data_IF_850019841845
#
_entry.id   IF_850019841845
#
_cell.length_a   1.000
_cell.length_b   1.000
_cell.length_c   1.000
_cell.angle_alpha   90.00
_cell.angle_beta   90.00
_cell.angle_gamma   90.00
#
_symmetry.space_group_name_H-M   'P 1'
#
loop_
_entity.id
_entity.type
_entity.pdbx_description
1 polymer ?
#
# COMPACT_ATOMS: atom_id res chain seq x y z
N UNK A 1 -19.65 16.07 8.09
CA UNK A 1 -19.40 15.42 6.65
C UNK A 1 -18.25 14.49 6.34
N UNK A 2 -18.78 13.52 5.73
CA UNK A 2 -18.33 11.84 5.65
C UNK A 2 -16.79 12.18 4.61
N UNK A 3 -15.84 11.92 5.21
CA UNK A 3 -14.98 12.32 3.95
C UNK A 3 -14.78 11.04 3.04
N UNK A 4 -15.04 10.18 3.76
CA UNK A 4 -14.94 8.92 2.29
C UNK A 4 -16.43 8.69 2.57
N UNK A 5 -16.19 8.71 0.68
CA UNK A 5 -17.75 8.02 0.12
C UNK A 5 -17.47 6.41 0.48
N UNK A 6 -19.28 6.42 0.03
CA UNK A 6 -19.47 4.83 0.37
C UNK A 6 -18.45 3.73 -1.24
N UNK A 7 -18.69 4.74 -2.46
CA UNK A 7 -18.39 4.10 -3.17
C UNK A 7 -16.64 3.68 -3.30
N UNK A 8 -15.86 4.80 -2.18
CA UNK A 8 -14.51 4.58 -1.99
C UNK A 8 -14.22 3.43 -1.11
N UNK A 9 -15.35 3.51 0.01
CA UNK A 9 -15.04 2.59 1.01
C UNK A 9 -15.20 1.31 0.43
N UNK A 10 -16.44 0.76 -0.85
CA UNK A 10 -16.37 -0.10 -0.93
C UNK A 10 -15.32 -0.79 -2.11
N UNK A 11 -14.53 0.40 -2.44
CA UNK A 11 -13.52 -0.12 -3.32
C UNK A 11 -12.16 -0.51 -2.60
N UNK A 12 -12.06 0.49 -1.43
CA UNK A 12 -11.03 0.01 -0.45
C UNK A 12 -11.01 -1.46 0.03
N UNK A 13 -12.26 -1.67 -0.11
CA UNK A 13 -12.98 -3.27 0.34
C UNK A 13 -12.41 -4.57 -0.50
N UNK A 14 -12.86 -4.23 -1.63
CA UNK A 14 -12.30 -5.03 -2.93
C UNK A 14 -10.85 -5.21 -2.95
N UNK A 15 -9.85 -4.12 -2.75
CA UNK A 15 -8.79 -3.90 -2.67
C UNK A 15 -7.98 -5.11 -1.78
N UNK A 16 -8.34 -4.68 -0.45
CA UNK A 16 -8.09 -5.11 0.84
C UNK A 16 -8.37 -6.67 0.53
N UNK A 17 -9.50 -7.59 0.28
CA UNK A 17 -9.97 -8.92 0.04
C UNK A 17 -8.96 -9.00 -1.42
N UNK A 18 -8.98 -8.51 -2.67
CA UNK A 18 -8.11 -9.08 -3.50
C UNK A 18 -6.50 -9.33 -3.13
N UNK A 19 -5.79 -8.78 -2.09
CA UNK A 19 -4.97 -8.85 -1.46
C UNK A 19 -4.40 -10.08 -0.26
N UNK A 20 -5.46 -9.98 0.48
CA UNK A 20 -5.98 -11.23 1.41
C UNK A 20 -6.05 -12.36 0.45
N UNK A 21 -6.37 -12.36 -0.93
CA UNK A 21 -6.58 -13.84 -1.07
C UNK A 21 -5.44 -14.64 -1.55
N UNK A 22 -4.44 -13.15 -2.30
CA UNK A 22 -3.34 -13.50 -3.09
C UNK A 22 -2.21 -12.99 -2.05
N UNK A 23 -1.45 -13.65 -1.00
CA UNK A 23 -1.29 -13.26 0.52
C UNK A 23 0.44 -13.65 -0.47
N UNK A 24 1.26 -12.41 -0.26
CA UNK A 24 3.03 -12.66 -0.92
C UNK A 24 3.77 -12.48 0.31
N UNK A 25 4.76 -13.52 0.98
CA UNK A 25 5.69 -13.21 1.26
C UNK A 25 7.15 -11.78 1.01
N UNK A 26 7.81 -11.48 2.07
CA UNK A 26 8.93 -10.19 2.13
C UNK A 26 9.28 -10.65 0.78
N UNK A 27 9.57 -9.31 0.14
CA UNK A 27 10.44 -9.24 -1.23
C UNK A 27 9.95 -10.51 -2.23
N UNK A 28 8.62 -10.87 -2.06
CA UNK A 28 8.19 -11.43 -3.06
C UNK A 28 6.25 -10.52 -3.45
N UNK A 29 6.33 -9.77 -3.11
CA UNK A 29 4.78 -8.90 -3.55
C UNK A 29 4.61 -8.21 -4.70
N UNK A 30 4.91 -8.94 -5.40
CA UNK A 30 5.11 -8.29 -7.06
C UNK A 30 3.37 -8.14 -7.43
N UNK A 31 2.83 -9.18 -7.43
CA UNK A 31 1.53 -8.91 -7.20
C UNK A 31 0.49 -7.40 -6.64
N UNK A 32 1.17 -7.89 -5.60
CA UNK A 32 0.57 -6.62 -4.61
C UNK A 32 1.00 -5.40 -5.24
N UNK A 33 2.34 -4.68 -5.27
CA UNK A 33 2.84 -4.04 -5.61
C UNK A 33 2.12 -3.32 -7.11
N UNK A 34 2.00 -4.49 -8.24
CA UNK A 34 1.10 -4.16 -9.14
C UNK A 34 0.02 -3.13 -9.64
N UNK A 35 -1.14 -4.36 -8.22
CA UNK A 35 -2.43 -3.67 -7.36
C UNK A 35 -1.98 -2.39 -7.35
N UNK A 36 -1.12 -1.38 -6.27
CA UNK A 36 -0.62 -0.85 -6.09
C UNK A 36 -0.46 0.29 -6.90
N UNK A 37 0.34 -0.18 -7.75
CA UNK A 37 0.90 0.79 -8.83
C UNK A 37 -0.16 0.95 -10.39
N UNK A 38 -0.74 0.03 -10.55
CA UNK A 38 -2.69 0.49 -10.99
C UNK A 38 -3.47 1.66 -10.80
N UNK A 39 -3.28 1.05 -9.15
CA UNK A 39 -4.43 2.03 -8.63
C UNK A 39 -3.97 3.32 -8.30
N UNK A 40 -2.91 3.50 -8.04
CA UNK A 40 -2.21 5.31 -8.36
C UNK A 40 -2.06 5.63 -9.37
N UNK A 41 -1.89 4.77 -10.81
CA UNK A 41 -2.26 5.12 -11.87
C UNK A 41 -3.53 5.58 -12.40
N UNK A 42 -4.62 4.91 -11.82
CA UNK A 42 -6.24 5.60 -11.74
C UNK A 42 -6.25 6.91 -11.13
N UNK A 43 -6.02 6.65 -10.19
CA UNK A 43 -5.55 8.16 -9.66
C UNK A 43 -5.10 9.48 -10.02
N UNK A 44 -3.81 8.78 -11.20
CA UNK A 44 -3.35 10.25 -11.55
C UNK A 44 -1.98 10.82 -10.99
N UNK A 45 -1.66 9.62 -9.76
CA UNK A 45 -0.54 9.63 -9.24
C UNK A 45 0.49 8.99 -9.65
N UNK A 46 1.39 9.60 -10.11
CA UNK A 46 2.69 9.14 -10.76
C UNK A 46 4.10 7.94 -9.55
N UNK A 47 3.90 6.49 -9.62
CA UNK A 47 4.89 6.13 -8.74
C UNK A 47 6.24 5.35 -9.47
N UNK A 48 6.80 5.04 -8.33
CA UNK A 48 7.72 4.05 -8.84
C UNK A 48 7.94 2.76 -7.84
N UNK A 49 7.92 1.70 -8.67
CA UNK A 49 8.00 0.38 -8.09
C UNK A 49 9.45 0.05 -8.52
N UNK A 50 9.15 -0.76 -7.53
CA UNK A 50 10.58 -2.23 -7.78
C UNK A 50 11.89 -1.67 -6.26
N UNK A 51 11.63 -0.78 -5.41
CA UNK A 51 12.38 0.23 -4.62
C UNK A 51 12.49 -0.81 -3.44
N UNK A 52 13.26 -1.54 -2.84
CA UNK A 52 13.95 -2.45 -2.23
C UNK A 52 13.49 -3.69 -2.69
N UNK A 53 13.27 -3.86 -3.99
CA UNK A 53 12.62 -5.25 -4.85
C UNK A 53 11.28 -4.93 -5.19
N UNK A 54 10.25 -4.57 -4.19
CA UNK A 54 9.03 -4.94 -4.48
C UNK A 54 8.16 -3.41 -3.77
N UNK A 55 8.90 -2.91 -3.04
CA UNK A 55 8.41 -1.81 -2.35
C UNK A 55 7.79 -0.43 -3.61
N UNK A 56 6.58 0.28 -3.33
CA UNK A 56 6.29 1.39 -4.23
C UNK A 56 6.57 2.75 -3.41
N UNK A 57 6.93 3.61 -3.94
CA UNK A 57 6.49 4.84 -3.59
C UNK A 57 6.51 6.33 -4.66
N UNK A 58 5.27 7.10 -4.01
CA UNK A 58 4.45 7.71 -4.83
C UNK A 58 4.81 9.13 -4.13
N UNK A 59 4.41 10.02 -4.95
CA UNK A 59 4.28 11.86 -4.09
C UNK A 59 2.95 12.51 -5.25
N UNK A 60 2.37 12.83 -4.17
CA UNK A 60 1.34 13.72 -4.24
C UNK A 60 2.28 15.20 -4.38
N UNK A 61 2.35 16.28 -5.12
CA UNK A 61 3.17 16.98 -4.97
C UNK A 61 2.02 18.05 -5.48
N UNK A 62 1.67 19.57 -4.60
CA UNK A 62 0.87 20.17 -4.88
C UNK A 62 1.67 21.64 -5.94
N UNK A 63 2.56 21.50 -6.36
CA UNK A 63 3.99 22.71 -6.45
C UNK A 63 3.40 23.92 -5.90
N UNK A 64 2.91 23.66 -4.37
CA UNK A 64 3.04 24.91 -3.32
C UNK A 64 3.52 24.95 -2.13
N UNK A 65 4.32 25.85 -1.37
CA UNK A 65 5.29 25.73 -0.64
C UNK A 65 4.33 24.79 0.51
N UNK A 66 5.08 24.38 1.22
CA UNK A 66 4.74 23.59 2.62
C UNK A 66 5.03 22.54 3.15
N UNK A 67 4.61 21.69 4.29
CA UNK A 67 5.72 20.59 4.58
C UNK A 67 5.47 19.31 3.56
N UNK A 68 6.35 18.53 4.02
CA UNK A 68 6.07 17.04 3.28
C UNK A 68 6.36 16.38 4.79
N UNK A 69 5.14 15.66 4.41
CA UNK A 69 4.79 14.25 5.09
C UNK A 69 5.07 12.75 4.23
N UNK A 70 5.53 11.61 4.54
CA UNK A 70 5.35 10.65 4.18
C UNK A 70 3.94 9.79 5.20
N UNK A 71 3.17 9.11 4.33
CA UNK A 71 2.15 7.81 5.08
C UNK A 71 2.84 6.66 4.69
N UNK A 72 3.08 5.82 5.59
CA UNK A 72 2.86 4.54 5.12
C UNK A 72 2.23 3.07 5.11
N UNK A 73 2.68 2.18 4.52
CA UNK A 73 1.80 1.03 4.65
C UNK A 73 2.85 0.16 4.18
N UNK A 74 2.69 -1.10 5.00
CA UNK A 74 3.46 -2.29 4.90
C UNK A 74 2.34 -3.11 3.83
N UNK A 75 3.53 -4.39 3.62
CA UNK A 75 2.60 -4.65 2.19
C UNK A 75 2.70 -6.12 2.50
N UNK A 76 3.23 -7.04 2.90
CA UNK A 76 4.15 -8.39 3.47
C UNK A 76 2.77 -8.90 4.03
N UNK A 77 2.88 -10.40 3.80
CA UNK A 77 2.68 -11.87 4.03
C UNK A 77 2.62 -12.35 5.10
N UNK A 78 2.64 -13.47 6.14
CA UNK A 78 3.47 -14.32 6.85
C UNK A 78 3.27 -15.71 7.07
N UNK A 79 3.96 -16.30 7.35
CA UNK A 79 4.25 -17.69 6.73
C UNK A 79 3.06 -18.55 8.06
N UNK A 80 1.87 -18.23 7.78
CA UNK A 80 1.25 -18.81 8.77
C UNK A 80 0.02 -19.61 7.97
N UNK A 81 -0.99 -20.79 7.65
CA UNK A 81 -2.15 -21.46 7.39
C UNK A 81 -3.23 -20.39 7.71
N UNK A 82 -3.83 -20.40 7.39
CA UNK A 82 -4.95 -19.00 7.44
C UNK A 82 -6.08 -20.39 7.62
N UNK A 83 -7.02 -20.35 8.85
CA UNK A 83 -7.86 -21.35 9.48
C UNK A 83 -9.47 -20.47 9.74
N UNK A 84 -9.89 -18.99 8.92
CA UNK A 84 -10.62 -18.42 9.03
C UNK A 84 -11.91 -18.66 8.68
N UNK A 85 -11.92 -19.53 7.26
CA UNK A 85 -12.86 -19.94 6.87
C UNK A 85 -14.03 -18.54 6.09
N UNK A 86 -13.06 -17.30 5.87
CA UNK A 86 -13.61 -16.31 4.80
C UNK A 86 -13.76 -16.80 3.58
N UNK A 87 -15.23 -16.14 2.84
CA UNK A 87 -14.81 -15.81 1.85
C UNK A 87 -14.20 -15.80 1.00
N UNK A 88 -13.45 -14.92 1.47
CA UNK A 88 -11.91 -14.44 0.52
C UNK A 88 -10.58 -14.45 1.48
N UNK A 89 -10.74 -15.74 2.16
CA UNK A 89 -9.74 -16.15 2.84
C UNK A 89 -8.32 -16.55 2.15
N UNK A 90 -7.39 -16.54 2.38
CA UNK A 90 -5.84 -17.33 1.58
C UNK A 90 -5.94 -17.73 0.38
N UNK A 91 -6.10 -17.92 -0.61
CA UNK A 91 -5.82 -19.19 -1.62
C UNK A 91 -4.50 -19.75 -1.82
N UNK A 92 -3.50 -19.31 -0.53
CA UNK A 92 -2.08 -19.64 -1.14
C UNK A 92 -1.92 -20.16 -0.04
N UNK A 93 -1.84 -21.60 0.08
CA UNK A 93 -1.52 -22.80 1.03
C UNK A 93 -0.20 -22.49 2.11
N UNK A 94 -0.34 -21.85 3.39
CA UNK A 94 0.68 -21.77 4.38
C UNK A 94 0.81 -20.31 4.79
N UNK A 95 0.38 -19.17 4.02
CA UNK A 95 0.31 -17.84 3.43
C UNK A 95 -0.54 -17.12 3.77
N UNK A 96 -0.46 -16.13 4.64
CA UNK A 96 -1.61 -15.16 5.22
C UNK A 96 -1.50 -13.96 5.50
N UNK A 97 -2.20 -12.68 5.67
CA UNK A 97 -1.83 -11.78 5.78
C UNK A 97 -2.64 -11.70 7.35
N UNK A 98 -2.27 -12.00 8.34
CA UNK A 98 -2.45 -12.00 9.84
C UNK A 98 -1.89 -10.88 10.47
N UNK A 99 -1.28 -9.93 9.93
CA UNK A 99 -1.25 -8.93 10.81
C UNK A 99 -1.51 -7.35 9.50
N UNK A 100 -2.67 -7.64 8.95
CA UNK A 100 -3.23 -7.16 8.28
C UNK A 100 -2.71 -5.96 7.66
N UNK A 101 -2.10 -6.15 6.80
CA UNK A 101 -0.95 -5.30 6.02
C UNK A 101 -1.91 -5.04 4.35
N UNK A 102 -2.67 -6.26 4.30
CA UNK A 102 -3.58 -6.04 3.17
C UNK A 102 -4.61 -5.13 3.53
N UNK A 103 -4.90 -4.88 4.70
CA UNK A 103 -5.69 -3.52 4.97
C UNK A 103 -5.18 -2.04 5.59
N UNK A 104 -3.67 -1.71 5.74
CA UNK A 104 -2.75 -0.60 5.68
C UNK A 104 -2.69 -0.61 3.94
N UNK A 105 -2.71 -1.69 3.39
CA UNK A 105 -2.43 -1.34 1.38
C UNK A 105 -3.57 -0.48 0.91
N UNK A 106 -4.49 -0.88 1.75
CA UNK A 106 -6.26 -0.64 0.83
C UNK A 106 -6.51 0.62 1.33
N UNK A 107 -6.19 1.03 3.05
CA UNK A 107 -5.97 2.27 3.51
C UNK A 107 -5.14 3.64 3.22
N UNK A 108 -4.11 3.47 2.71
CA UNK A 108 -3.16 3.95 2.23
C UNK A 108 -3.50 4.27 0.76
N UNK A 109 -3.77 3.80 0.07
CA UNK A 109 -4.69 3.47 -1.61
C UNK A 109 -6.14 5.08 -1.14
N UNK A 110 -6.67 4.36 -0.30
CA UNK A 110 -8.26 5.63 0.07
C UNK A 110 -7.54 6.95 0.27
N UNK A 111 -6.98 6.42 0.98
CA UNK A 111 -5.91 8.18 1.40
C UNK A 111 -5.08 9.01 0.05
N UNK A 112 -4.67 8.32 -0.53
CA UNK A 112 -4.42 8.94 -1.51
C UNK A 112 -5.56 9.02 -2.70
N UNK A 113 -6.14 8.66 -2.67
CA UNK A 113 -7.61 9.50 -3.44
C UNK A 113 -8.47 10.63 -2.97
N UNK A 114 -8.08 11.04 -1.49
CA UNK A 114 -9.08 11.70 -0.97
C UNK A 114 -7.62 13.05 -0.53
N UNK A 115 -6.34 12.44 -0.62
CA UNK A 115 -5.26 14.25 -0.59
C UNK A 115 -4.89 14.14 -1.88
N UNK A 116 -5.13 13.57 -3.08
CA UNK A 116 -5.17 13.79 -4.43
C UNK A 116 -6.24 15.38 -4.86
N UNK A 117 -7.08 15.27 -4.04
CA UNK A 117 -8.05 16.26 -4.41
C UNK A 117 -8.23 17.24 -3.49
N UNK A 118 -7.80 17.10 -1.73
CA UNK A 118 -8.18 18.15 -1.04
C UNK A 118 -7.16 19.03 -0.79
N UNK A 119 -5.47 17.91 -0.89
CA UNK A 119 -4.32 18.32 -0.57
C UNK A 119 -3.94 20.22 -1.30
N UNK A 120 -3.99 20.97 -0.24
CA UNK A 120 -3.94 22.45 -1.22
C UNK A 120 -2.37 22.66 -0.92
N UNK A 121 -1.22 22.66 -0.16
CA UNK A 121 -0.48 22.80 0.12
C UNK A 121 0.61 21.65 0.40
N UNK A 122 2.13 22.18 0.23
CA UNK A 122 3.09 20.95 0.60
C UNK A 122 2.81 19.51 0.00
N UNK A 123 3.13 18.59 0.08
CA UNK A 123 3.54 17.17 -0.37
C UNK A 123 3.28 16.04 0.44
N UNK A 124 2.88 15.30 -0.21
CA UNK A 124 3.20 13.70 0.42
C UNK A 124 3.43 12.61 -0.16
N UNK A 125 4.40 12.09 0.70
CA UNK A 125 4.92 11.11 -0.04
C UNK A 125 4.24 9.56 0.38
N UNK A 126 3.85 9.08 -0.59
CA UNK A 126 3.56 7.69 -0.17
C UNK A 126 3.95 6.59 -0.25
N UNK A 127 4.25 5.82 0.67
CA UNK A 127 5.23 4.44 0.84
C UNK A 127 4.73 3.46 1.10
N UNK A 128 4.76 2.34 0.46
CA UNK A 128 4.01 0.77 0.10
C UNK A 128 5.46 -0.26 0.51
N UNK A 129 5.94 -0.21 1.63
CA UNK A 129 7.15 -0.80 2.39
C UNK A 129 6.95 -2.32 2.24
N UNK A 130 7.63 -3.07 1.52
CA UNK A 130 8.01 -4.51 1.74
C UNK A 130 8.34 -5.30 2.99
N UNK A 131 8.30 -6.31 3.14
CA UNK A 131 9.56 -7.28 4.08
C UNK A 131 8.94 -6.81 5.54
N UNK A 132 8.31 -5.98 5.79
CA UNK A 132 8.09 -5.79 7.34
C UNK A 132 8.74 -6.69 8.71
N UNK A 133 7.92 -7.87 8.08
CA UNK A 133 8.12 -8.32 9.30
C UNK A 133 9.68 -9.43 8.92
N UNK A 134 10.24 -8.74 9.53
CA UNK A 134 11.94 -9.25 9.94
C UNK A 134 12.91 -9.82 8.86
N UNK A 135 12.26 -8.73 7.78
CA UNK A 135 13.84 -8.80 6.44
C UNK A 135 14.23 -7.37 6.13
N UNK A 136 14.18 -6.14 6.67
CA UNK A 136 14.53 -5.30 6.90
C UNK A 136 14.17 -4.41 5.87
N UNK A 137 13.14 -4.10 5.28
CA UNK A 137 12.23 -3.20 4.17
C UNK A 137 12.23 -1.62 4.34
N UNK A 138 11.91 -1.68 5.51
CA UNK A 138 12.21 -0.05 5.91
C UNK A 138 13.72 0.44 5.21
N UNK A 139 14.90 0.03 6.03
CA UNK A 139 15.97 0.26 5.97
C UNK A 139 16.23 0.19 4.28
N UNK A 140 16.12 0.05 3.76
CA UNK A 140 16.02 -0.48 2.03
C UNK A 140 15.34 0.37 1.51
N UNK A 141 14.08 0.72 1.88
CA UNK A 141 13.48 2.08 1.42
C UNK A 141 14.06 3.05 1.64
N UNK A 142 14.90 3.82 3.06
CA UNK A 142 15.51 4.62 3.12
C UNK A 142 16.71 4.92 2.28
N UNK A 143 17.66 3.70 2.36
CA UNK A 143 18.77 3.54 1.98
C UNK A 143 18.64 4.08 0.13
N UNK A 144 17.15 4.28 -0.57
CA UNK A 144 16.92 4.39 -1.92
C UNK A 144 17.04 6.02 -2.23
N UNK A 145 17.34 6.47 -1.50
CA UNK A 145 17.09 8.16 -1.14
C UNK A 145 16.26 8.91 -1.78
N UNK A 146 15.01 8.28 -1.65
CA UNK A 146 13.73 8.80 -2.31
C UNK A 146 12.43 9.23 -1.57
N UNK A 147 13.17 9.18 0.23
CA UNK A 147 12.07 10.23 1.11
C UNK A 147 12.90 11.63 0.98
N UNK A 148 14.00 11.74 1.03
CA UNK A 148 14.70 13.50 0.50
C UNK A 148 14.27 14.25 0.03
#
# INVERSE_FOLDING_TARGET
MNIVSKELFQHMVRIRRQIHKHPELGYQEENTAAIITEELKRLGIKATAGIAKTGVVARIDTKQTGPVVALRADMDAIAIQEETGLEFASEVKGVMHACGHDGHVAMLIGAAAILKQSLKTGNVILVFQPAEEGEGGAQKIMESGLLE
#
